data_IF_313646622627
#
_entry.id   IF_313646622627
#
_cell.length_a   1.000
_cell.length_b   1.000
_cell.length_c   1.000
_cell.angle_alpha   90.00
_cell.angle_beta   90.00
_cell.angle_gamma   90.00
#
_symmetry.space_group_name_H-M   'P 1'
#
loop_
_entity.id
_entity.type
_entity.pdbx_description
1 polymer ?
#
# COMPACT_ATOMS: atom_id res chain seq x y z
N UNK A 1 1.51 -17.84 43.83
CA UNK A 1 2.67 -18.41 42.96
C UNK A 1 3.90 -17.34 42.99
N UNK A 2 4.79 -17.85 44.26
CA UNK A 2 6.20 -16.87 44.23
C UNK A 2 7.01 -17.27 43.30
N UNK A 3 7.33 -16.61 42.23
CA UNK A 3 7.82 -16.47 40.91
C UNK A 3 10.00 -17.27 41.62
N UNK A 4 10.60 -17.96 41.55
CA UNK A 4 11.52 -18.14 42.36
C UNK A 4 12.56 -17.34 41.56
N UNK A 5 13.72 -17.19 41.95
CA UNK A 5 14.62 -15.89 41.90
C UNK A 5 15.54 -16.32 40.19
N UNK A 6 15.58 -17.46 40.31
CA UNK A 6 16.02 -18.15 38.93
C UNK A 6 14.97 -17.81 37.81
N UNK A 7 14.03 -17.82 37.75
CA UNK A 7 12.72 -17.80 36.79
C UNK A 7 13.04 -15.90 36.83
N UNK A 8 12.67 -15.16 37.73
CA UNK A 8 13.04 -13.71 37.37
C UNK A 8 14.22 -13.15 36.64
N UNK A 9 15.23 -13.99 36.66
CA UNK A 9 16.60 -13.70 36.40
C UNK A 9 16.37 -14.17 34.51
N UNK A 10 15.60 -15.48 34.20
CA UNK A 10 14.99 -15.33 33.21
C UNK A 10 14.23 -14.83 32.56
N UNK A 11 13.18 -14.34 33.36
CA UNK A 11 12.01 -13.57 33.01
C UNK A 11 13.16 -11.99 32.54
N UNK A 12 13.72 -11.16 33.35
CA UNK A 12 14.41 -10.05 32.97
C UNK A 12 15.68 -10.71 31.84
N UNK A 13 16.16 -11.50 31.22
CA UNK A 13 17.02 -11.46 30.06
C UNK A 13 16.55 -11.68 28.99
N UNK A 14 15.30 -12.34 29.20
CA UNK A 14 13.98 -12.19 28.09
C UNK A 14 13.37 -11.10 27.39
N UNK A 15 13.27 -10.46 28.55
CA UNK A 15 12.93 -8.57 28.95
C UNK A 15 13.95 -7.69 27.82
N UNK A 16 14.93 -8.41 28.29
CA UNK A 16 16.16 -7.18 27.66
C UNK A 16 16.40 -7.77 25.87
N UNK A 17 16.42 -8.68 25.81
CA UNK A 17 16.46 -9.25 24.62
C UNK A 17 15.68 -8.65 23.54
N UNK A 18 13.89 -8.67 24.57
CA UNK A 18 13.41 -8.37 23.23
C UNK A 18 13.46 -6.66 23.14
N UNK A 19 13.53 -6.26 24.29
CA UNK A 19 14.21 -4.20 24.35
C UNK A 19 15.23 -4.03 23.15
N UNK A 20 16.34 -5.22 23.18
CA UNK A 20 16.90 -4.81 22.12
C UNK A 20 16.94 -5.15 20.78
N UNK A 21 15.63 -6.26 20.70
CA UNK A 21 15.24 -6.32 19.20
C UNK A 21 14.38 -5.11 18.58
N UNK A 22 13.30 -4.92 19.77
CA UNK A 22 12.29 -3.77 19.39
C UNK A 22 13.11 -2.28 19.30
N UNK A 23 13.84 -1.90 19.65
CA UNK A 23 15.12 -1.10 19.05
C UNK A 23 15.63 -0.88 17.95
N UNK A 24 16.36 -2.49 17.64
CA UNK A 24 17.36 -1.92 16.16
C UNK A 24 16.33 -2.13 15.11
N UNK A 25 14.78 -2.99 15.24
CA UNK A 25 13.80 -2.90 14.52
C UNK A 25 13.53 -1.26 14.59
N UNK A 26 13.23 -0.78 15.54
CA UNK A 26 12.92 1.03 15.02
C UNK A 26 14.01 1.64 14.91
N UNK A 27 15.20 1.35 14.91
CA UNK A 27 16.09 2.33 14.19
C UNK A 27 16.41 1.93 12.87
N UNK A 28 16.02 0.40 12.04
CA UNK A 28 15.83 -0.01 10.79
C UNK A 28 14.97 0.32 10.57
N UNK A 29 13.74 0.97 10.93
CA UNK A 29 12.51 1.48 10.29
C UNK A 29 12.66 2.69 10.25
N UNK A 30 13.54 3.57 11.33
CA UNK A 30 13.21 5.07 10.84
C UNK A 30 14.49 5.05 9.91
N UNK A 31 15.69 4.20 9.52
CA UNK A 31 16.64 4.55 8.24
C UNK A 31 15.99 4.58 7.02
N UNK A 32 14.62 3.60 6.93
CA UNK A 32 14.14 3.29 5.83
C UNK A 32 12.84 4.23 5.11
N UNK A 33 12.78 5.10 6.25
CA UNK A 33 11.83 6.14 6.24
C UNK A 33 12.82 7.77 5.73
N UNK A 34 13.76 7.11 6.08
CA UNK A 34 14.97 8.50 5.91
C UNK A 34 15.09 8.08 3.92
N UNK A 35 15.46 6.74 3.43
CA UNK A 35 16.07 6.69 2.90
C UNK A 35 14.37 6.86 1.69
N UNK A 36 13.14 6.57 1.80
CA UNK A 36 12.09 6.64 1.00
C UNK A 36 11.60 8.61 0.61
N UNK A 37 11.91 9.14 2.12
CA UNK A 37 11.73 10.73 2.43
C UNK A 37 12.83 11.20 0.89
N UNK A 38 14.19 10.72 1.38
CA UNK A 38 14.75 11.56 0.15
C UNK A 38 14.77 10.76 -1.47
N UNK A 39 14.47 10.09 -1.47
CA UNK A 39 13.94 8.70 -2.87
C UNK A 39 12.84 9.79 -3.45
N UNK A 40 11.49 10.67 -2.64
CA UNK A 40 11.05 11.31 -3.03
C UNK A 40 11.27 12.75 -3.26
N UNK A 41 12.19 13.73 -2.56
CA UNK A 41 13.04 14.97 -3.00
C UNK A 41 13.45 14.70 -4.00
N UNK A 42 13.99 13.69 -4.50
CA UNK A 42 14.67 13.57 -5.57
C UNK A 42 14.23 12.95 -6.88
N UNK A 43 13.00 12.75 -6.51
CA UNK A 43 12.03 12.64 -7.87
C UNK A 43 12.43 11.11 -8.55
N UNK A 44 13.06 9.85 -7.53
CA UNK A 44 12.79 8.96 -8.12
C UNK A 44 12.09 7.76 -8.00
N UNK A 45 12.01 6.99 -8.55
CA UNK A 45 10.93 5.56 -9.01
C UNK A 45 11.03 4.99 -7.03
N UNK A 46 9.81 5.46 -7.05
CA UNK A 46 9.52 5.00 -5.82
C UNK A 46 9.13 3.61 -4.89
N UNK A 47 8.61 2.83 -6.00
CA UNK A 47 8.52 1.36 -5.82
C UNK A 47 9.35 0.72 -5.56
N UNK A 48 11.19 0.44 -5.21
CA UNK A 48 11.50 -0.35 -4.57
C UNK A 48 11.71 0.17 -3.08
N UNK A 49 11.76 1.32 -2.97
CA UNK A 49 11.28 2.30 -1.54
C UNK A 49 9.85 1.80 -0.72
N UNK A 50 8.93 1.64 -0.98
CA UNK A 50 7.94 1.36 -0.62
C UNK A 50 7.79 -0.03 -0.46
N UNK A 51 7.85 -0.78 -1.21
CA UNK A 51 8.15 -2.35 -0.87
C UNK A 51 9.40 -2.56 0.36
N UNK A 52 10.62 -2.37 0.48
CA UNK A 52 11.12 -1.83 1.61
C UNK A 52 10.41 -1.48 3.18
N UNK A 53 9.48 -0.64 3.09
CA UNK A 53 9.03 0.12 4.17
C UNK A 53 7.71 -0.95 4.64
N UNK A 54 6.83 -1.90 3.33
CA UNK A 54 6.01 -2.00 3.65
C UNK A 54 6.19 -3.89 4.34
N UNK A 55 7.54 -4.11 3.67
CA UNK A 55 7.85 -5.67 4.56
C UNK A 55 9.24 -5.81 4.95
N UNK A 56 9.34 -5.59 6.22
CA UNK A 56 10.69 -5.50 6.11
C UNK A 56 11.42 -6.62 6.96
N UNK A 57 10.77 -7.89 6.82
CA UNK A 57 11.09 -9.48 6.74
C UNK A 57 11.66 -10.22 5.75
N UNK A 58 11.12 -9.61 4.31
CA UNK A 58 11.39 -9.95 3.38
C UNK A 58 13.33 -9.80 2.81
N UNK A 59 14.03 -11.11 3.09
CA UNK A 59 15.16 -10.85 2.79
C UNK A 59 15.60 -10.62 1.25
N UNK A 60 16.30 -9.02 0.99
CA UNK A 60 16.44 -8.82 -0.55
C UNK A 60 17.05 -10.26 -1.19
N UNK A 61 15.96 -10.97 -2.21
CA UNK A 61 16.84 -11.62 -3.02
C UNK A 61 17.81 -11.04 -3.78
N UNK A 62 19.38 -10.36 -3.99
CA UNK A 62 20.04 -10.19 -4.47
C UNK A 62 19.62 -9.89 -5.90
N UNK A 63 19.88 -9.14 -6.48
CA UNK A 63 19.53 -8.61 -7.29
C UNK A 63 20.57 -9.80 -8.54
N UNK A 64 20.31 -10.69 -9.17
CA UNK A 64 20.68 -11.64 -10.51
C UNK A 64 21.05 -10.39 -11.51
N UNK A 65 21.96 -10.07 -11.18
CA UNK A 65 22.81 -8.98 -12.39
C UNK A 65 22.74 -10.02 -13.86
N UNK A 66 21.58 -9.39 -14.82
CA UNK A 66 21.72 -9.58 -15.97
C UNK A 66 21.74 -8.76 -16.60
N UNK A 67 22.70 -8.80 -17.36
CA UNK A 67 23.27 -8.02 -18.50
C UNK A 67 23.17 -7.00 -19.15
N UNK A 68 23.17 -6.03 -19.34
CA UNK A 68 23.25 -4.65 -20.49
C UNK A 68 22.46 -5.05 -21.42
N UNK A 69 21.23 -4.80 -22.01
CA UNK A 69 20.67 -4.80 -23.17
C UNK A 69 20.36 -2.93 -23.50
N UNK A 70 20.56 -2.30 -24.64
CA UNK A 70 21.30 -1.01 -24.86
C UNK A 70 19.82 -0.54 -24.77
N UNK A 71 19.18 1.34 -24.37
CA UNK A 71 18.67 2.12 -24.75
C UNK A 71 18.19 1.93 -26.22
N UNK A 72 16.24 1.43 -25.39
CA UNK A 72 15.60 1.49 -26.47
C UNK A 72 14.53 2.83 -26.33
N UNK A 73 14.72 3.72 -27.43
CA UNK A 73 13.90 4.77 -27.91
C UNK A 73 12.68 4.75 -27.26
N UNK A 74 12.02 5.76 -26.50
CA UNK A 74 10.42 5.98 -26.37
C UNK A 74 9.35 5.11 -26.67
N UNK A 75 9.49 3.67 -26.70
CA UNK A 75 8.15 3.23 -26.96
C UNK A 75 7.33 3.85 -25.79
N UNK A 76 5.97 4.39 -26.47
CA UNK A 76 4.71 4.29 -25.55
C UNK A 76 4.30 2.53 -25.29
N UNK A 77 4.53 2.31 -24.10
CA UNK A 77 3.99 1.06 -23.52
C UNK A 77 2.75 1.69 -23.53
N UNK A 78 1.56 1.23 -24.32
CA UNK A 78 0.21 0.89 -23.99
C UNK A 78 0.11 -0.04 -23.22
N UNK A 79 -0.80 0.80 -21.45
CA UNK A 79 -0.68 0.17 -20.51
C UNK A 79 -0.77 -0.94 -20.41
N UNK A 80 -0.39 -1.83 -19.95
CA UNK A 80 -0.78 -3.27 -19.59
C UNK A 80 -2.61 -3.36 -18.91
N UNK A 81 -3.28 -3.99 -19.59
CA UNK A 81 -4.70 -3.51 -19.28
C UNK A 81 -4.56 -3.79 -18.01
N UNK A 82 -4.88 -3.32 -16.88
CA UNK A 82 -4.97 -3.48 -15.40
C UNK A 82 -6.60 -4.17 -15.34
N UNK A 83 -6.64 -5.26 -14.88
CA UNK A 83 -7.31 -6.26 -14.45
C UNK A 83 -8.41 -5.54 -13.08
N UNK A 84 -9.62 -5.65 -13.34
CA UNK A 84 -10.49 -5.69 -12.20
C UNK A 84 -10.08 -6.94 -10.99
N UNK A 85 -9.99 -6.59 -9.99
CA UNK A 85 -9.23 -7.50 -8.91
C UNK A 85 -10.52 -7.09 -7.75
N UNK A 86 -10.71 -8.36 -7.05
CA UNK A 86 -11.42 -8.38 -5.92
C UNK A 86 -11.13 -6.95 -5.44
N UNK A 87 -10.11 -6.69 -4.68
CA UNK A 87 -9.74 -5.20 -3.85
C UNK A 87 -10.12 -4.34 -4.17
N UNK A 88 -10.27 -3.96 -5.81
CA UNK A 88 -11.10 -2.86 -6.45
C UNK A 88 -11.95 -2.56 -6.77
N UNK A 89 -12.84 -3.96 -6.42
CA UNK A 89 -14.47 -3.84 -6.48
C UNK A 89 -14.96 -3.72 -5.22
N UNK A 90 -14.00 -4.64 -3.60
CA UNK A 90 -14.18 -3.70 -3.01
C UNK A 90 -14.13 -2.46 -2.48
N UNK A 91 -12.79 -1.61 -3.05
CA UNK A 91 -13.21 -0.07 -2.73
C UNK A 91 -14.40 0.56 -3.24
N UNK A 92 -15.21 0.22 -3.90
CA UNK A 92 -15.79 1.15 -5.14
C UNK A 92 -17.21 0.58 -4.16
N UNK A 93 -17.51 -0.61 -3.64
CA UNK A 93 -18.39 -0.81 -2.55
C UNK A 93 -17.90 0.12 -1.28
N UNK A 94 -16.87 -0.10 -0.42
CA UNK A 94 -16.51 0.79 0.57
C UNK A 94 -17.24 1.92 0.32
N UNK A 95 -16.84 2.74 -1.20
CA UNK A 95 -17.03 4.27 -1.21
C UNK A 95 -18.63 4.40 -1.19
N UNK A 96 -19.73 3.01 -1.70
CA UNK A 96 -21.04 3.06 -1.62
C UNK A 96 -21.63 3.22 -0.21
N UNK A 97 -20.96 2.63 0.61
CA UNK A 97 -21.13 2.66 2.13
C UNK A 97 -21.02 3.85 3.01
N UNK A 98 -19.78 4.31 2.32
CA UNK A 98 -18.92 5.86 3.42
C UNK A 98 -20.39 6.94 3.03
N UNK A 99 -20.65 7.08 4.27
CA UNK A 99 -22.05 7.93 5.07
C UNK A 99 -21.16 9.32 5.04
N UNK A 100 -20.03 9.64 4.89
CA UNK A 100 -19.28 11.08 5.13
C UNK A 100 -19.27 12.27 4.10
N UNK A 101 -19.36 13.49 4.82
CA UNK A 101 -20.16 14.40 4.58
C UNK A 101 -19.26 14.66 3.17
N UNK A 102 -18.07 14.37 2.25
CA UNK A 102 -17.28 15.08 1.65
C UNK A 102 -18.05 15.07 0.34
N UNK A 103 -19.07 15.44 0.26
CA UNK A 103 -19.36 16.21 -0.98
C UNK A 103 -18.03 16.91 -2.03
N UNK A 104 -16.60 16.00 -1.89
CA UNK A 104 -15.47 16.26 -2.73
C UNK A 104 -15.69 15.08 -3.91
N UNK A 105 -17.15 14.70 -4.74
CA UNK A 105 -16.86 13.93 -6.19
C UNK A 105 -16.27 12.30 -5.39
N UNK A 106 -16.78 11.55 -4.96
CA UNK A 106 -16.51 10.10 -4.60
C UNK A 106 -15.62 9.86 -6.14
N UNK A 107 -15.97 10.16 -7.34
CA UNK A 107 -15.42 9.73 -8.42
C UNK A 107 -13.98 10.46 -8.75
N UNK A 108 -13.84 11.83 -8.30
CA UNK A 108 -12.38 12.13 -7.84
C UNK A 108 -11.56 11.36 -7.19
N UNK A 109 -12.28 11.03 -6.32
CA UNK A 109 -11.17 10.62 -5.26
C UNK A 109 -11.03 9.00 -6.00
N UNK A 110 -11.80 8.26 -6.31
CA UNK A 110 -11.19 6.76 -7.02
C UNK A 110 -10.85 6.78 -7.80
N UNK A 111 -10.74 8.25 -8.96
CA UNK A 111 -9.97 8.17 -10.15
C UNK A 111 -8.65 8.40 -9.27
N UNK A 112 -8.30 9.43 -8.50
CA UNK A 112 -6.57 8.79 -7.77
C UNK A 112 -6.23 7.95 -7.17
N UNK A 113 -7.42 7.11 -6.82
CA UNK A 113 -6.78 6.18 -6.09
C UNK A 113 -6.68 4.60 -6.78
N UNK A 114 -7.71 4.46 -7.51
CA UNK A 114 -7.60 3.37 -8.63
C UNK A 114 -6.72 3.67 -9.81
N UNK A 115 -6.44 2.64 -10.46
CA UNK A 115 -5.07 2.55 -11.64
C UNK A 115 -6.17 2.51 -12.81
N UNK A 116 -7.50 3.27 -12.73
CA UNK A 116 -9.23 3.45 -13.74
C UNK A 116 -9.29 4.79 -14.41
N UNK A 117 -9.43 4.93 -15.65
CA UNK A 117 -10.17 6.07 -16.25
C UNK A 117 -11.46 6.39 -15.35
N UNK A 118 -11.71 7.56 -14.85
CA UNK A 118 -13.53 7.87 -14.79
C UNK A 118 -14.40 6.73 -15.30
N UNK A 119 -13.95 6.38 -16.68
CA UNK A 119 -15.07 5.88 -17.55
C UNK A 119 -15.15 4.36 -17.27
N UNK A 120 -14.20 3.74 -17.25
CA UNK A 120 -13.67 2.51 -16.79
C UNK A 120 -14.43 2.17 -14.98
N UNK A 121 -14.50 3.07 -14.32
CA UNK A 121 -14.76 3.52 -12.61
C UNK A 121 -16.22 3.25 -13.14
N UNK A 122 -17.35 4.36 -13.54
CA UNK A 122 -18.26 4.30 -13.91
C UNK A 122 -19.19 3.03 -14.28
N UNK A 123 -18.37 2.45 -15.33
CA UNK A 123 -18.77 1.07 -15.83
C UNK A 123 -18.87 -0.05 -15.00
N UNK A 124 -17.76 -0.08 -14.57
CA UNK A 124 -17.97 -1.04 -13.22
C UNK A 124 -18.36 -1.06 -12.19
N UNK A 125 -18.72 0.20 -11.31
CA UNK A 125 -19.66 0.74 -10.44
C UNK A 125 -21.27 0.36 -11.07
N UNK A 126 -21.37 0.55 -12.31
CA UNK A 126 -23.05 0.36 -13.74
C UNK A 126 -22.88 -1.36 -13.30
N UNK A 127 -22.00 -2.35 -13.16
CA UNK A 127 -22.18 -4.21 -13.42
C UNK A 127 -21.87 -3.99 -11.92
N UNK A 128 -21.65 -3.69 -10.92
CA UNK A 128 -21.92 -4.03 -9.40
C UNK A 128 -22.74 -3.54 -8.78
N UNK A 129 -24.18 -3.25 -9.65
CA UNK A 129 -25.45 -2.39 -9.26
C UNK A 129 -25.18 -1.15 -8.11
N UNK A 130 -24.16 -0.67 -8.67
CA UNK A 130 -24.11 1.15 -7.99
C UNK A 130 -24.50 2.29 -8.55
N UNK A 131 -25.38 2.77 -8.04
CA UNK A 131 -25.82 4.40 -8.53
C UNK A 131 -24.72 5.46 -8.61
N UNK A 132 -24.98 6.43 -9.22
CA UNK A 132 -24.25 7.61 -9.50
C UNK A 132 -25.13 8.92 -8.75
N UNK A 133 -25.13 9.45 -7.45
CA UNK A 133 -26.62 10.48 -7.12
C UNK A 133 -25.74 11.63 -6.92
N UNK A 134 -25.40 12.77 -7.00
CA UNK A 134 -25.55 13.97 -6.98
C UNK A 134 -23.96 14.13 -6.48
N UNK A 135 -22.83 13.18 -7.45
CA UNK A 135 -21.54 12.74 -7.65
C UNK A 135 -21.03 11.46 -6.25
N UNK A 136 -22.00 11.12 -5.86
CA UNK A 136 -21.86 10.02 -4.83
C UNK A 136 -21.88 8.78 -5.52
N UNK A 137 -21.25 7.72 -4.86
CA UNK A 137 -21.79 6.25 -5.22
C UNK A 137 -22.54 6.06 -4.16
N UNK A 138 -24.01 5.03 -4.84
CA UNK A 138 -25.33 4.74 -4.09
C UNK A 138 -25.10 3.18 -4.30
N UNK A 139 -26.00 2.40 -3.65
CA UNK A 139 -26.65 1.03 -3.58
C UNK A 139 -27.50 1.51 -4.29
N UNK A 140 -28.15 0.35 -5.61
CA UNK A 140 -29.21 0.95 -6.40
C UNK A 140 -30.07 -0.08 -5.18
N UNK A 141 -29.79 -0.61 -4.56
CA UNK A 141 -31.11 -1.78 -3.83
C UNK A 141 -30.73 -1.08 -2.43
N UNK A 142 -30.80 -0.39 -1.74
CA UNK A 142 -30.29 0.66 -0.36
C UNK A 142 -31.48 1.37 -0.35
#
# INVERSE_FOLDING_TARGET
MNITENEKRYLQMKYEAYQRVAQDMGNAFIQRLGDLFQAIQENRDLTPYVKRVINPFEEDELPTQKESEPVIEAKEVKPKAVKWTKVYEEALLHASKDSTSNKRRTLEYLEQTLPFSKAAIKRKAYRLGLKWKKGKLVDAKA
#
